data_IF_469315946159
#
_entry.id   IF_469315946159
#
_cell.length_a   1.000
_cell.length_b   1.000
_cell.length_c   1.000
_cell.angle_alpha   90.00
_cell.angle_beta   90.00
_cell.angle_gamma   90.00
#
_symmetry.space_group_name_H-M   'P 1'
#
loop_
_entity.id
_entity.type
_entity.pdbx_description
1 polymer ?
#
# COMPACT_ATOMS: atom_id res chain seq x y z
N UNK A 1 -13.85 17.63 -14.86
CA UNK A 1 -12.69 17.62 -14.60
C UNK A 1 -11.98 17.59 -16.47
N UNK A 2 -11.96 19.08 -16.80
CA UNK A 2 -10.84 18.41 -18.63
C UNK A 2 -10.12 17.74 -18.56
N UNK A 3 -10.51 16.90 -19.77
CA UNK A 3 -9.04 15.78 -19.78
C UNK A 3 -8.58 15.89 -21.09
N UNK A 4 -7.29 16.79 -20.66
CA UNK A 4 -6.17 16.94 -22.14
C UNK A 4 -5.50 15.57 -22.75
N UNK A 5 -5.62 15.30 -23.97
CA UNK A 5 -5.00 14.19 -24.18
C UNK A 5 -3.80 14.12 -24.22
N UNK A 6 -3.07 13.18 -24.16
CA UNK A 6 -1.63 12.93 -23.99
C UNK A 6 -0.77 13.77 -24.42
N UNK A 7 -0.89 14.06 -26.03
CA UNK A 7 -0.26 14.84 -26.94
C UNK A 7 -0.81 15.89 -26.88
N UNK A 8 -2.13 16.55 -25.98
CA UNK A 8 -2.04 17.83 -25.96
C UNK A 8 -0.64 18.34 -24.74
N UNK A 9 -0.97 17.46 -23.60
CA UNK A 9 -0.04 17.81 -22.70
C UNK A 9 1.30 17.33 -22.86
N UNK A 10 1.74 16.74 -23.81
CA UNK A 10 3.34 16.91 -24.68
C UNK A 10 3.64 18.29 -25.17
N UNK A 11 2.41 18.51 -25.47
CA UNK A 11 2.37 20.03 -26.63
C UNK A 11 3.03 21.35 -25.56
N UNK A 12 1.81 21.15 -24.55
CA UNK A 12 1.95 21.91 -23.31
C UNK A 12 3.12 22.32 -22.44
N UNK A 13 4.06 20.93 -22.49
CA UNK A 13 5.49 20.91 -22.08
C UNK A 13 6.55 21.47 -22.81
N UNK A 14 6.41 21.18 -23.99
CA UNK A 14 7.12 21.48 -25.08
C UNK A 14 7.09 23.18 -25.42
N UNK A 15 6.34 23.88 -25.41
CA UNK A 15 5.70 24.78 -26.09
C UNK A 15 4.82 26.01 -25.25
N UNK A 16 4.09 25.26 -24.36
CA UNK A 16 3.12 26.06 -23.42
C UNK A 16 3.79 27.42 -22.95
N UNK A 17 3.16 28.76 -23.23
CA UNK A 17 3.21 29.87 -22.78
C UNK A 17 2.65 30.39 -21.71
N UNK A 18 2.86 31.19 -20.20
CA UNK A 18 1.80 31.57 -19.89
C UNK A 18 1.31 33.25 -20.17
N UNK A 19 0.08 32.44 -20.83
CA UNK A 19 -1.17 34.00 -21.92
C UNK A 19 -2.09 34.20 -20.91
N UNK A 20 -2.87 35.33 -20.79
CA UNK A 20 -4.61 35.27 -19.95
C UNK A 20 -5.64 34.51 -21.06
N UNK A 21 -6.00 33.49 -20.37
CA UNK A 21 -7.41 33.03 -20.82
C UNK A 21 -7.41 31.83 -21.67
N UNK A 22 -8.28 30.95 -21.52
CA UNK A 22 -8.43 29.44 -21.78
C UNK A 22 -7.74 28.68 -21.12
N UNK A 23 -8.77 27.07 -20.78
CA UNK A 23 -7.99 26.21 -19.84
C UNK A 23 -6.81 25.81 -19.99
N UNK A 24 -6.03 25.44 -21.10
CA UNK A 24 -5.00 25.18 -21.37
C UNK A 24 -3.73 26.52 -20.84
N UNK A 25 -4.70 27.13 -20.72
CA UNK A 25 -3.05 28.34 -20.28
C UNK A 25 -3.21 28.27 -18.71
N UNK A 26 -3.80 27.77 -17.53
CA UNK A 26 -4.56 27.56 -16.71
C UNK A 26 -3.48 25.74 -16.41
N UNK A 27 -3.40 24.88 -17.67
CA UNK A 27 -2.16 24.08 -17.36
C UNK A 27 -1.11 24.20 -17.74
N UNK A 28 -0.76 25.00 -18.29
CA UNK A 28 0.45 25.60 -18.79
C UNK A 28 1.22 26.48 -17.47
N UNK A 29 0.28 27.17 -16.87
CA UNK A 29 0.59 28.22 -15.81
C UNK A 29 0.91 27.64 -14.76
N UNK A 30 0.11 26.42 -13.97
CA UNK A 30 0.24 25.21 -13.58
C UNK A 30 1.92 24.39 -13.00
N UNK A 31 2.18 24.55 -14.21
CA UNK A 31 3.42 23.16 -14.44
C UNK A 31 4.40 24.25 -14.43
N UNK A 32 4.47 25.84 -15.10
CA UNK A 32 5.43 26.91 -14.32
C UNK A 32 4.68 27.21 -13.54
N UNK A 33 4.32 27.70 -12.26
CA UNK A 33 3.74 28.19 -11.02
C UNK A 33 4.23 26.99 -9.97
N UNK A 34 4.01 25.61 -10.22
CA UNK A 34 4.43 24.61 -9.97
C UNK A 34 5.78 24.42 -9.78
N UNK A 35 6.45 24.40 -10.60
CA UNK A 35 7.92 24.30 -10.97
C UNK A 35 9.11 25.62 -11.21
N UNK A 36 9.17 25.97 -12.64
CA UNK A 36 9.77 26.77 -12.98
C UNK A 36 10.04 28.22 -12.67
N UNK A 37 8.49 29.03 -11.73
CA UNK A 37 8.25 29.87 -10.86
C UNK A 37 9.16 29.95 -9.78
N UNK A 38 9.09 28.97 -9.38
CA UNK A 38 10.04 28.22 -8.07
C UNK A 38 11.08 28.72 -8.10
N UNK A 39 11.55 27.90 -9.50
CA UNK A 39 13.36 28.39 -9.88
C UNK A 39 13.46 29.75 -9.70
N UNK A 40 12.78 30.74 -10.99
CA UNK A 40 12.96 31.56 -10.91
C UNK A 40 12.56 32.68 -10.26
N UNK A 41 11.90 32.34 -9.13
CA UNK A 41 11.30 33.20 -7.75
C UNK A 41 12.84 33.09 -6.89
N UNK A 42 13.76 32.17 -7.10
CA UNK A 42 15.21 31.63 -6.30
C UNK A 42 16.35 32.11 -6.91
N UNK A 43 16.38 32.77 -8.55
CA UNK A 43 17.27 33.26 -9.23
C UNK A 43 17.33 34.72 -9.07
N UNK A 44 18.84 35.01 -9.13
CA UNK A 44 18.65 36.77 -9.26
C UNK A 44 18.55 37.03 -10.41
N UNK A 45 18.39 38.34 -10.53
CA UNK A 45 18.00 39.66 -11.77
C UNK A 45 18.94 39.25 -12.90
N UNK A 46 20.15 38.24 -12.50
CA UNK A 46 21.27 38.39 -13.75
C UNK A 46 21.87 37.18 -13.84
N UNK A 47 20.93 35.65 -13.16
CA UNK A 47 21.06 34.85 -13.20
C UNK A 47 20.88 33.49 -14.51
N UNK A 48 21.37 32.85 -14.98
CA UNK A 48 20.75 31.90 -15.82
C UNK A 48 21.26 30.34 -15.48
N UNK A 49 19.86 30.05 -15.53
CA UNK A 49 19.99 28.65 -15.16
C UNK A 49 20.06 27.30 -16.30
N UNK A 50 21.02 27.29 -16.82
CA UNK A 50 21.30 26.17 -17.70
C UNK A 50 20.55 24.69 -17.58
N UNK A 51 19.80 24.46 -16.69
CA UNK A 51 19.10 23.34 -16.31
C UNK A 51 17.36 23.88 -16.28
N UNK A 52 17.05 21.98 -16.76
CA UNK A 52 15.44 22.36 -16.61
C UNK A 52 14.64 21.99 -15.19
N UNK A 53 13.89 21.81 -14.80
CA UNK A 53 13.08 21.76 -13.93
C UNK A 53 13.50 19.90 -13.16
N UNK A 54 13.30 18.61 -14.29
CA UNK A 54 13.85 17.86 -13.69
C UNK A 54 15.24 16.64 -13.64
N UNK A 55 16.30 18.29 -14.22
CA UNK A 55 17.33 18.31 -14.11
C UNK A 55 17.66 18.65 -12.60
N UNK A 56 17.22 19.66 -12.26
CA UNK A 56 17.56 19.97 -10.75
C UNK A 56 16.42 19.39 -9.87
N UNK A 57 15.56 19.25 -9.68
CA UNK A 57 14.68 17.73 -8.89
C UNK A 57 15.64 17.00 -8.96
N UNK A 58 16.57 16.28 -9.80
CA UNK A 58 17.19 15.19 -10.07
C UNK A 58 18.49 15.32 -8.95
N UNK A 59 19.21 16.52 -9.37
CA UNK A 59 20.60 16.87 -8.54
C UNK A 59 20.06 16.96 -6.98
N UNK A 60 19.13 17.86 -6.59
CA UNK A 60 18.74 18.44 -5.63
C UNK A 60 17.69 16.40 -4.50
N UNK A 61 17.28 15.46 -5.55
CA UNK A 61 16.98 14.08 -4.87
C UNK A 61 18.53 13.27 -4.46
N UNK A 62 19.50 13.57 -5.42
CA UNK A 62 20.78 13.22 -4.99
C UNK A 62 21.32 13.44 -3.99
N UNK A 63 21.26 14.65 -4.02
CA UNK A 63 21.95 15.55 -2.87
C UNK A 63 21.04 15.52 -1.33
N UNK A 64 19.82 15.13 -1.32
CA UNK A 64 19.01 14.58 -0.07
C UNK A 64 18.73 12.97 -0.27
N UNK A 65 19.62 12.22 -0.75
CA UNK A 65 19.79 10.96 -1.06
C UNK A 65 19.88 10.13 0.82
N UNK A 66 20.66 10.65 1.48
CA UNK A 66 21.10 10.21 2.64
C UNK A 66 19.42 10.68 3.64
N UNK A 67 19.17 11.62 3.32
CA UNK A 67 17.51 12.16 3.91
C UNK A 67 16.22 11.02 3.66
N UNK A 68 16.95 9.97 2.98
CA UNK A 68 15.71 9.10 2.29
C UNK A 68 15.23 8.26 3.82
N UNK A 69 14.07 8.48 4.01
CA UNK A 69 13.23 7.03 4.95
C UNK A 69 12.87 5.86 4.29
N UNK A 70 13.68 4.94 4.51
CA UNK A 70 13.16 3.37 4.33
C UNK A 70 11.52 2.94 5.06
N UNK A 71 11.05 2.45 4.18
CA UNK A 71 9.99 2.03 4.74
C UNK A 71 9.90 0.50 4.75
N UNK A 72 9.27 -0.12 5.96
CA UNK A 72 9.06 -1.39 5.82
C UNK A 72 8.53 -2.40 4.68
N UNK A 73 8.42 -3.36 3.88
CA UNK A 73 7.63 -3.89 3.11
C UNK A 73 6.68 -4.72 3.75
N UNK A 74 5.91 -5.37 3.01
CA UNK A 74 4.75 -6.44 4.11
C UNK A 74 5.57 -7.60 4.35
N UNK A 75 6.80 -8.20 3.95
CA UNK A 75 7.51 -9.21 4.51
C UNK A 75 8.30 -8.99 5.77
N UNK A 76 8.93 -7.82 5.72
CA UNK A 76 9.27 -7.49 7.19
C UNK A 76 8.22 -7.42 7.99
N UNK A 77 6.75 -6.30 7.61
CA UNK A 77 6.17 -6.41 8.72
C UNK A 77 5.25 -7.65 9.13
N UNK A 78 5.43 -8.22 8.07
CA UNK A 78 4.71 -9.95 8.51
C UNK A 78 6.04 -10.71 9.56
N UNK A 79 6.80 -10.56 9.39
CA UNK A 79 7.77 -11.55 10.48
C UNK A 79 7.84 -10.63 11.66
N UNK A 80 7.36 -9.46 11.74
CA UNK A 80 7.42 -8.78 13.19
C UNK A 80 6.32 -9.32 13.75
N UNK A 81 5.38 -9.01 12.86
CA UNK A 81 4.07 -9.59 13.89
C UNK A 81 3.75 -11.36 14.02
N UNK A 82 4.63 -12.31 12.81
CA UNK A 82 4.99 -13.42 13.48
C UNK A 82 5.86 -14.05 15.02
N UNK A 83 6.74 -12.80 15.31
CA UNK A 83 7.64 -12.98 16.07
C UNK A 83 7.00 -12.70 17.08
N UNK A 84 6.13 -11.39 17.06
CA UNK A 84 4.72 -11.19 18.67
C UNK A 84 4.04 -12.02 18.76
N UNK A 85 3.65 -12.67 17.73
CA UNK A 85 2.53 -13.75 18.09
C UNK A 85 3.15 -14.58 18.89
N UNK A 86 4.72 -15.22 18.03
CA UNK A 86 5.63 -16.36 18.49
C UNK A 86 6.01 -16.15 20.76
N UNK A 87 6.46 -14.79 20.58
CA UNK A 87 6.98 -14.47 21.81
C UNK A 87 5.50 -14.19 22.74
N UNK A 88 4.77 -13.84 22.19
CA UNK A 88 2.96 -13.66 23.17
C UNK A 88 3.72 -12.13 23.30
N UNK A 89 3.91 -11.41 22.70
CA UNK A 89 4.41 -9.75 22.90
C UNK A 89 3.14 -8.88 22.25
N UNK A 90 2.74 -7.63 22.53
CA UNK A 90 1.97 -6.98 22.35
C UNK A 90 2.79 -6.42 21.48
N UNK A 91 1.62 -6.27 20.34
CA UNK A 91 2.04 -5.63 18.76
C UNK A 91 0.89 -4.91 18.26
N UNK A 92 1.18 -3.59 18.05
CA UNK A 92 -0.03 -2.37 17.34
C UNK A 92 0.32 -2.29 15.71
N UNK A 93 -0.07 -2.79 14.29
CA UNK A 93 -0.04 -2.16 13.26
C UNK A 93 -0.94 -1.29 13.09
N UNK A 94 -0.73 -0.05 12.77
CA UNK A 94 -1.89 0.97 12.55
C UNK A 94 -1.86 1.55 11.08
N UNK A 95 -2.48 2.34 10.76
CA UNK A 95 -2.61 2.78 8.99
C UNK A 95 -3.12 4.69 9.40
N UNK A 96 -2.58 4.98 8.87
CA UNK A 96 -2.75 6.61 8.30
C UNK A 96 -3.22 6.63 6.88
N UNK A 97 -4.51 6.78 6.98
CA UNK A 97 -5.05 7.19 5.39
C UNK A 97 -5.41 8.46 5.53
N UNK A 98 -6.20 8.99 4.21
CA UNK A 98 -6.47 10.72 4.36
C UNK A 98 -7.82 11.06 5.62
N UNK A 99 -8.39 9.77 6.40
CA UNK A 99 -9.12 10.09 7.11
C UNK A 99 -8.32 10.48 8.36
N UNK A 100 -7.58 9.54 8.45
CA UNK A 100 -6.69 9.85 9.77
C UNK A 100 -6.07 11.26 9.81
N UNK A 101 -5.34 11.52 8.75
CA UNK A 101 -4.64 12.62 8.78
C UNK A 101 -5.56 13.65 8.80
N UNK A 102 -6.60 13.64 7.92
CA UNK A 102 -7.89 14.70 7.96
C UNK A 102 -7.96 14.93 9.79
N UNK A 103 -8.31 14.07 10.57
CA UNK A 103 -8.77 13.90 11.59
C UNK A 103 -7.60 14.49 12.50
N UNK A 104 -6.23 14.13 12.00
CA UNK A 104 -5.44 14.87 12.83
C UNK A 104 -5.17 15.80 12.67
N UNK A 105 -5.13 16.56 12.02
CA UNK A 105 -4.74 17.83 11.24
C UNK A 105 -5.87 19.22 11.51
N UNK A 106 -7.19 18.76 12.38
CA UNK A 106 -8.73 19.81 12.49
C UNK A 106 -7.70 20.27 13.48
N UNK A 107 -8.00 21.84 13.47
CA UNK A 107 -7.73 22.83 14.01
C UNK A 107 -6.46 22.89 14.64
N UNK A 108 -5.62 22.53 14.15
CA UNK A 108 -4.08 22.46 14.01
C UNK A 108 -3.51 22.60 12.64
N UNK A 109 -3.75 22.41 11.86
CA UNK A 109 -3.42 22.67 10.54
C UNK A 109 -4.08 23.49 9.70
N UNK A 110 -5.57 23.06 9.87
CA UNK A 110 -6.92 23.62 9.08
C UNK A 110 -8.23 23.58 9.80
N UNK A 111 -8.62 24.79 9.70
CA UNK A 111 -10.23 24.64 10.77
C UNK A 111 -10.95 23.24 10.60
N UNK A 112 -11.74 23.05 11.66
CA UNK A 112 -13.03 22.05 11.52
C UNK A 112 -13.98 22.57 11.02
N UNK A 113 -14.33 23.78 10.30
CA UNK A 113 -15.33 24.69 9.78
C UNK A 113 -14.86 24.31 8.02
N UNK A 114 -13.78 24.52 8.04
CA UNK A 114 -12.96 24.14 6.49
C UNK A 114 -13.07 22.42 6.10
N UNK A 115 -13.15 21.59 7.25
CA UNK A 115 -12.80 20.01 6.50
C UNK A 115 -14.08 19.66 6.71
N UNK A 116 -15.16 20.54 7.61
CA UNK A 116 -16.43 20.04 6.88
C UNK A 116 -17.37 20.41 6.17
N UNK A 117 -16.75 21.91 5.23
CA UNK A 117 -17.22 22.24 4.01
C UNK A 117 -16.71 21.26 2.74
N UNK A 118 -15.57 20.90 2.65
CA UNK A 118 -15.23 20.24 1.69
C UNK A 118 -15.87 18.68 1.33
N UNK A 119 -16.67 19.19 0.56
CA UNK A 119 -17.46 17.61 -0.49
C UNK A 119 -16.81 16.29 0.22
N UNK A 120 -15.29 16.00 -0.66
CA UNK A 120 -14.85 15.23 -0.60
C UNK A 120 -14.11 14.45 0.79
N UNK A 121 -14.20 15.61 2.17
CA UNK A 121 -14.20 14.76 3.38
C UNK A 121 -15.36 14.40 4.10
N UNK A 122 -16.24 14.43 3.41
CA UNK A 122 -17.56 14.14 4.23
C UNK A 122 -18.02 12.59 4.54
N UNK A 123 -16.67 11.92 4.16
CA UNK A 123 -16.69 10.37 4.47
C UNK A 123 -16.24 10.40 6.11
N UNK A 124 -15.74 11.60 6.86
CA UNK A 124 -14.93 11.42 8.53
C UNK A 124 -16.03 10.72 9.20
N UNK A 125 -17.43 10.95 9.21
CA UNK A 125 -18.60 10.57 9.77
C UNK A 125 -18.79 8.67 9.91
N UNK A 126 -18.95 8.55 8.40
CA UNK A 126 -18.43 7.05 8.37
C UNK A 126 -17.14 6.41 8.92
N UNK A 127 -16.05 7.32 8.81
CA UNK A 127 -14.80 6.70 9.41
C UNK A 127 -14.63 6.85 10.77
N UNK A 128 -16.61 7.05 11.48
CA UNK A 128 -15.99 6.99 12.99
C UNK A 128 -15.92 7.86 13.76
N UNK A 129 -15.86 9.37 13.20
CA UNK A 129 -15.96 10.60 14.07
C UNK A 129 -16.60 11.88 13.78
N UNK A 130 -16.38 12.60 14.76
CA UNK A 130 -16.85 13.94 14.31
C UNK A 130 -16.46 15.18 14.77
N UNK A 131 -16.31 16.62 13.94
CA UNK A 131 -15.47 17.42 14.56
C UNK A 131 -16.48 18.70 15.10
N UNK A 132 -15.65 19.50 15.49
CA UNK A 132 -14.37 19.11 16.57
C UNK A 132 -14.13 18.06 17.18
N UNK A 133 -13.16 17.47 17.65
CA UNK A 133 -12.94 16.59 18.60
C UNK A 133 -11.40 16.28 19.34
N UNK A 134 -11.12 17.48 19.48
CA UNK A 134 -9.77 17.72 20.25
C UNK A 134 -8.97 16.60 21.11
N UNK A 135 -9.99 16.29 22.35
CA UNK A 135 -10.06 15.17 22.94
C UNK A 135 -9.42 13.96 22.26
N UNK A 136 -10.16 13.70 21.02
CA UNK A 136 -9.68 12.11 20.42
C UNK A 136 -8.90 12.40 19.85
N UNK A 137 -8.65 13.37 19.11
CA UNK A 137 -7.31 13.65 18.38
C UNK A 137 -6.03 13.68 18.91
N UNK A 138 -5.74 14.37 20.61
CA UNK A 138 -4.76 14.63 21.30
C UNK A 138 -4.57 12.90 21.58
N UNK A 139 -5.43 12.59 21.79
CA UNK A 139 -5.31 11.03 22.41
C UNK A 139 -4.91 10.54 21.61
N UNK A 140 -5.21 10.19 20.20
CA UNK A 140 -4.66 9.51 19.27
C UNK A 140 -3.26 10.03 18.47
N UNK A 141 -3.13 10.94 18.56
CA UNK A 141 -1.61 11.61 18.69
C UNK A 141 -0.38 10.88 19.41
N UNK A 142 -1.28 10.89 20.80
CA UNK A 142 -0.17 10.24 21.55
C UNK A 142 -0.20 8.26 21.99
N UNK A 143 -1.09 7.96 21.30
CA UNK A 143 -1.15 6.58 20.55
C UNK A 143 -0.11 6.02 19.80
N UNK A 144 -0.32 6.64 18.63
CA UNK A 144 0.44 6.34 17.58
C UNK A 144 2.10 6.66 17.43
N UNK A 145 2.56 7.66 18.41
CA UNK A 145 3.84 7.56 18.87
C UNK A 145 4.06 6.01 19.61
N UNK A 146 3.39 5.38 19.84
CA UNK A 146 3.35 4.23 20.88
C UNK A 146 3.21 3.05 20.13
N UNK A 147 2.84 3.24 18.88
CA UNK A 147 2.82 1.91 18.12
C UNK A 147 3.90 1.10 17.36
N UNK A 148 3.95 -0.35 17.45
CA UNK A 148 4.87 -0.78 16.84
C UNK A 148 5.13 -0.72 15.60
N UNK A 149 4.29 -0.31 14.51
CA UNK A 149 4.32 -0.53 13.17
C UNK A 149 3.64 0.91 12.89
N UNK A 150 3.88 1.74 11.60
CA UNK A 150 2.90 3.05 11.31
C UNK A 150 2.80 3.03 9.74
N UNK A 151 1.52 2.75 9.13
CA UNK A 151 1.38 2.99 7.73
C UNK A 151 1.30 4.76 7.43
N UNK A 152 1.72 4.96 6.50
CA UNK A 152 1.84 6.18 5.78
C UNK A 152 1.80 6.33 4.50
N UNK A 153 0.81 7.31 3.97
CA UNK A 153 0.79 7.18 2.77
C UNK A 153 1.74 7.36 2.15
N UNK A 154 1.85 6.80 0.90
CA UNK A 154 3.22 6.78 -0.15
C UNK A 154 2.62 8.17 -1.41
N UNK A 155 1.48 8.04 -2.05
CA UNK A 155 1.32 9.42 -2.93
C UNK A 155 1.22 10.36 -2.20
N UNK A 156 2.01 11.42 -3.25
CA UNK A 156 2.66 12.85 -2.97
C UNK A 156 1.72 13.66 -2.53
N UNK A 157 0.10 13.51 -2.66
CA UNK A 157 -1.20 14.41 -2.90
C UNK A 157 -1.15 15.00 -1.55
N UNK A 158 -2.24 16.25 -1.56
CA UNK A 158 -2.14 17.25 -0.64
C UNK A 158 -2.11 16.48 0.71
N UNK A 159 -3.41 15.67 0.53
CA UNK A 159 -4.15 15.32 2.03
C UNK A 159 -3.67 13.94 2.23
N UNK A 160 -2.67 13.51 1.57
CA UNK A 160 -1.27 11.88 1.93
C UNK A 160 -0.57 12.33 2.51
N UNK A 161 0.79 11.61 1.52
CA UNK A 161 2.05 12.00 1.97
C UNK A 161 2.41 13.50 2.14
N UNK A 162 1.71 14.36 1.66
CA UNK A 162 2.34 15.65 2.04
C UNK A 162 1.22 16.25 3.09
N UNK A 163 0.32 15.91 3.61
CA UNK A 163 -0.20 16.24 5.23
C UNK A 163 0.09 15.04 5.92
N UNK A 164 0.86 14.45 6.07
CA UNK A 164 1.21 13.91 6.92
C UNK A 164 2.96 13.80 7.06
N UNK A 165 3.92 14.80 6.29
CA UNK A 165 4.48 15.81 6.64
C UNK A 165 4.62 17.09 7.23
N UNK A 166 3.57 17.80 6.81
CA UNK A 166 2.76 18.51 7.42
C UNK A 166 2.78 18.35 9.26
N UNK A 167 2.15 17.71 9.25
CA UNK A 167 1.41 16.65 10.60
C UNK A 167 3.07 16.73 11.22
N UNK A 168 4.00 15.77 10.88
CA UNK A 168 4.87 15.50 11.31
C UNK A 168 5.90 16.81 11.83
N UNK A 169 6.15 17.70 10.89
CA UNK A 169 6.68 18.96 11.34
C UNK A 169 6.21 19.45 12.48
N UNK A 170 4.59 20.06 12.00
CA UNK A 170 3.88 20.46 13.34
C UNK A 170 4.46 19.70 14.98
N UNK A 171 4.51 18.39 14.78
CA UNK A 171 4.60 17.63 16.39
C UNK A 171 5.87 17.65 16.13
N UNK A 172 6.95 17.37 15.53
CA UNK A 172 8.23 17.76 15.62
C UNK A 172 8.98 16.21 15.84
N UNK A 173 8.02 15.04 14.84
CA UNK A 173 8.06 13.91 14.91
C UNK A 173 9.46 13.04 14.29
N UNK A 174 10.26 12.48 14.86
CA UNK A 174 11.59 12.15 14.61
C UNK A 174 11.71 10.44 13.76
N UNK A 175 10.63 10.79 12.53
CA UNK A 175 10.33 9.78 11.21
C UNK A 175 11.72 8.88 11.47
N UNK A 176 12.75 9.28 11.74
CA UNK A 176 14.35 7.80 11.54
C UNK A 176 13.89 6.98 12.68
N UNK A 177 13.33 7.52 13.67
CA UNK A 177 13.29 6.50 14.83
C UNK A 177 11.60 6.18 15.01
N UNK A 178 10.78 5.86 13.85
CA UNK A 178 9.90 5.21 13.54
C UNK A 178 9.77 4.39 12.57
N UNK A 179 9.14 3.41 13.28
CA UNK A 179 8.83 1.94 12.61
C UNK A 179 7.58 2.30 11.66
N UNK A 180 7.96 2.98 10.24
CA UNK A 180 7.36 2.99 9.06
C UNK A 180 7.20 1.31 8.04
N UNK A 181 5.93 2.01 7.63
CA UNK A 181 5.28 1.29 6.06
C UNK A 181 4.37 1.78 5.71
N UNK A 182 3.75 1.12 4.11
CA UNK A 182 2.53 2.22 3.64
C UNK A 182 1.54 2.04 4.04
N UNK A 183 0.35 3.55 4.34
CA UNK A 183 -1.17 3.28 4.52
C UNK A 183 -1.62 1.74 4.02
N UNK A 184 -1.00 1.40 3.16
CA UNK A 184 -1.91 0.28 2.41
C UNK A 184 -1.42 -1.15 2.56
N UNK A 185 -0.79 -1.13 3.66
CA UNK A 185 -0.03 -2.28 3.98
C UNK A 185 -0.71 -3.43 4.14
N UNK A 186 -1.80 -3.37 4.83
CA UNK A 186 -3.28 -4.37 4.93
C UNK A 186 -3.14 -4.93 4.27
N UNK A 187 -2.98 -4.34 2.41
CA UNK A 187 -3.85 -5.16 1.16
C UNK A 187 -2.32 -5.89 0.99
N UNK A 188 -0.99 -5.31 1.05
CA UNK A 188 0.25 -6.25 0.95
C UNK A 188 0.38 -7.34 1.79
N UNK A 189 0.52 -7.52 2.82
CA UNK A 189 0.33 -8.02 4.19
C UNK A 189 -0.10 -9.41 3.09
N UNK A 190 -1.55 -9.05 2.25
CA UNK A 190 -2.57 -10.18 2.50
C UNK A 190 -2.17 -10.66 0.89
N UNK A 191 -1.64 -9.94 -0.22
CA UNK A 191 -1.11 -9.85 -1.25
C UNK A 191 0.09 -10.82 -1.62
N UNK A 192 1.08 -10.48 -0.75
CA UNK A 192 2.44 -10.95 -0.74
C UNK A 192 2.86 -11.62 0.14
N UNK A 193 2.02 -12.22 0.97
CA UNK A 193 2.76 -13.26 2.38
C UNK A 193 1.64 -14.12 2.72
N UNK A 194 1.31 -14.89 3.27
CA UNK A 194 0.69 -16.18 3.92
C UNK A 194 0.24 -15.70 5.25
N UNK A 195 0.96 -14.32 5.91
CA UNK A 195 0.04 -14.17 7.42
C UNK A 195 -0.86 -14.19 8.22
N UNK A 196 -1.80 -13.77 7.20
CA UNK A 196 -2.95 -14.46 7.32
C UNK A 196 -4.11 -15.47 7.44
N UNK A 197 -3.73 -16.41 6.59
CA UNK A 197 -3.76 -18.21 6.69
C UNK A 197 -2.90 -18.30 7.78
N UNK A 198 -2.24 -18.11 8.38
CA UNK A 198 -1.48 -18.52 9.31
C UNK A 198 -2.16 -18.15 10.40
N UNK A 199 -2.37 -16.80 10.67
CA UNK A 199 -3.05 -16.15 11.66
C UNK A 199 -4.31 -16.89 11.94
N UNK A 200 -5.55 -17.14 11.09
CA UNK A 200 -6.46 -18.35 11.10
C UNK A 200 -6.52 -19.59 11.48
N UNK A 201 -5.17 -20.19 10.66
CA UNK A 201 -5.05 -21.52 11.34
C UNK A 201 -4.33 -21.64 12.37
N UNK A 202 -3.47 -20.81 12.74
CA UNK A 202 -2.95 -21.34 14.28
C UNK A 202 -3.55 -20.37 15.37
N UNK A 203 -4.13 -19.38 15.21
CA UNK A 203 -3.91 -18.23 16.59
C UNK A 203 -5.68 -18.28 16.53
N UNK A 204 -5.56 -17.84 18.45
CA UNK A 204 -7.50 -17.68 18.49
C UNK A 204 -7.02 -15.95 17.74
N UNK A 205 -8.40 -15.81 16.76
CA UNK A 205 -8.49 -14.36 16.03
C UNK A 205 -10.25 -13.90 16.60
N UNK A 206 -9.88 -12.62 17.48
CA UNK A 206 -10.95 -11.45 17.53
C UNK A 206 -11.34 -11.09 16.34
N UNK A 207 -12.49 -10.70 15.78
CA UNK A 207 -12.28 -9.80 14.98
C UNK A 207 -13.47 -8.57 15.44
N UNK A 208 -12.93 -7.30 14.80
CA UNK A 208 -13.37 -6.24 15.49
C UNK A 208 -13.85 -4.94 14.48
N UNK A 209 -14.93 -4.85 14.22
CA UNK A 209 -15.42 -3.85 13.09
C UNK A 209 -16.77 -4.04 12.56
N UNK A 210 -17.70 -3.29 12.08
CA UNK A 210 -19.15 -3.54 12.06
C UNK A 210 -19.43 -4.34 11.04
N UNK A 211 -18.47 -4.74 9.78
CA UNK A 211 -19.07 -5.99 9.14
C UNK A 211 -18.00 -7.01 9.40
N UNK A 212 -17.32 -7.25 10.82
CA UNK A 212 -17.32 -8.22 11.24
C UNK A 212 -17.64 -9.79 11.26
N UNK A 213 -19.28 -9.50 11.32
CA UNK A 213 -19.92 -10.56 11.94
C UNK A 213 -20.10 -11.62 10.65
N UNK A 214 -20.30 -10.50 9.62
CA UNK A 214 -20.40 -11.09 8.04
C UNK A 214 -19.10 -11.93 7.63
N UNK A 215 -18.04 -11.02 7.83
CA UNK A 215 -16.30 -11.49 7.80
C UNK A 215 -16.32 -12.58 8.53
N UNK A 216 -16.65 -12.90 9.67
CA UNK A 216 -16.78 -14.73 10.53
C UNK A 216 -17.31 -15.21 9.92
N UNK A 217 -18.66 -15.16 9.25
CA UNK A 217 -19.59 -16.24 8.29
C UNK A 217 -18.54 -16.85 7.24
N UNK A 218 -17.94 -15.53 6.55
CA UNK A 218 -16.92 -15.77 5.22
C UNK A 218 -15.89 -16.91 5.69
N UNK A 219 -15.20 -16.52 6.67
CA UNK A 219 -14.18 -17.03 7.33
C UNK A 219 -14.42 -19.00 7.79
N UNK A 220 -15.44 -18.44 8.12
CA UNK A 220 -16.10 -19.87 8.93
C UNK A 220 -16.22 -20.72 7.65
N UNK A 221 -16.62 -20.09 6.59
CA UNK A 221 -17.44 -20.80 5.33
C UNK A 221 -16.05 -21.41 4.92
N UNK A 222 -14.73 -20.64 4.68
CA UNK A 222 -13.06 -21.29 3.87
C UNK A 222 -13.03 -22.04 5.56
N UNK A 223 -13.42 -22.55 6.36
CA UNK A 223 -12.94 -24.02 7.30
C UNK A 223 -11.87 -23.42 8.24
N UNK A 224 -12.26 -21.98 8.57
CA UNK A 224 -11.29 -21.08 10.02
C UNK A 224 -12.12 -21.54 11.13
N UNK A 225 -11.39 -22.20 11.90
CA UNK A 225 -12.24 -22.48 12.69
C UNK A 225 -11.53 -21.93 14.42
N UNK A 226 -10.40 -20.89 14.04
CA UNK A 226 -10.56 -20.54 15.67
C UNK A 226 -10.64 -18.98 15.59
N UNK A 227 -11.94 -18.33 15.12
CA UNK A 227 -12.23 -17.12 15.29
C UNK A 227 -13.25 -17.34 16.42
N UNK A 228 -12.79 -16.56 17.40
CA UNK A 228 -13.08 -16.99 19.24
C UNK A 228 -14.80 -15.58 19.15
N UNK A 229 -14.83 -14.82 18.51
CA UNK A 229 -15.64 -13.60 18.20
C UNK A 229 -15.59 -12.72 17.10
N UNK A 230 -16.47 -11.34 17.52
CA UNK A 230 -16.96 -10.17 16.68
C UNK A 230 -17.20 -9.64 17.55
N UNK A 231 -16.61 -7.78 17.72
CA UNK A 231 -16.92 -6.90 18.34
C UNK A 231 -17.57 -5.59 17.51
N UNK A 232 -18.84 -5.30 16.94
CA UNK A 232 -18.89 -3.69 16.37
C UNK A 232 -18.47 -2.74 17.29
N UNK A 233 -18.00 -1.42 16.13
CA UNK A 233 -17.76 -0.34 16.30
C UNK A 233 -18.34 0.97 16.30
N UNK A 234 -18.69 1.30 17.18
CA UNK A 234 -19.83 2.27 17.06
C UNK A 234 -19.44 3.51 17.47
N UNK A 235 -17.83 3.91 16.44
CA UNK A 235 -16.88 5.40 16.36
C UNK A 235 -16.46 5.44 17.49
N UNK A 236 -15.84 6.69 17.78
CA UNK A 236 -14.43 6.95 18.78
C UNK A 236 -14.67 6.85 19.97
N UNK A 237 -16.01 7.08 20.38
CA UNK A 237 -16.47 7.13 21.81
C UNK A 237 -16.93 5.61 22.54
N UNK A 238 -16.99 4.84 21.44
CA UNK A 238 -17.00 3.30 21.63
C UNK A 238 -15.58 2.80 22.41
N UNK A 239 -14.66 3.12 21.93
CA UNK A 239 -13.32 2.75 21.88
C UNK A 239 -13.01 2.44 23.33
N UNK A 240 -13.17 2.70 24.08
CA UNK A 240 -13.21 2.29 26.10
C UNK A 240 -14.12 0.97 25.96
N UNK A 241 -15.14 0.93 25.55
CA UNK A 241 -16.51 -0.47 25.77
C UNK A 241 -15.49 -1.59 25.02
N UNK A 242 -15.14 -1.10 23.54
CA UNK A 242 -14.86 -2.17 22.64
C UNK A 242 -13.41 -3.08 23.36
N UNK A 243 -12.79 -2.30 23.78
CA UNK A 243 -11.46 -2.95 24.46
C UNK A 243 -11.89 -3.47 25.43
N UNK A 244 -12.59 -2.89 26.47
CA UNK A 244 -13.48 -3.62 27.72
C UNK A 244 -14.08 -4.91 27.46
N UNK A 245 -14.90 -5.00 26.03
CA UNK A 245 -15.58 -6.24 25.83
C UNK A 245 -14.39 -7.11 25.57
N UNK A 246 -13.60 -6.75 24.66
CA UNK A 246 -12.29 -7.49 23.95
C UNK A 246 -11.95 -8.73 25.08
N UNK A 247 -11.28 -7.73 26.33
CA UNK A 247 -10.69 -9.01 27.53
C UNK A 247 -11.76 -9.76 28.24
N UNK A 248 -12.90 -10.06 26.83
CA UNK A 248 -14.12 -11.10 27.82
C UNK A 248 -13.52 -12.34 27.11
N UNK A 249 -12.67 -12.34 25.92
CA UNK A 249 -12.23 -13.40 25.15
C UNK A 249 -10.86 -13.79 25.27
N UNK A 250 -10.54 -15.50 25.13
CA UNK A 250 -9.45 -15.88 24.93
C UNK A 250 -8.94 -15.64 23.53
N UNK A 251 -8.08 -14.99 23.12
CA UNK A 251 -7.52 -14.65 22.27
C UNK A 251 -6.11 -14.45 21.63
N UNK A 252 -5.60 -14.47 20.93
CA UNK A 252 -4.03 -14.10 20.31
C UNK A 252 -3.60 -12.81 20.18
N UNK A 253 -4.77 -12.65 18.54
CA UNK A 253 -4.51 -11.70 17.97
C UNK A 253 -5.94 -10.75 17.48
N UNK A 254 -6.23 -9.57 17.44
CA UNK A 254 -7.10 -8.91 16.92
C UNK A 254 -7.17 -8.38 15.45
N UNK A 255 -8.27 -8.83 14.82
CA UNK A 255 -8.24 -7.92 13.24
C UNK A 255 -9.54 -7.11 13.15
N UNK A 256 -8.74 -5.61 13.23
CA UNK A 256 -9.78 -4.52 13.53
C UNK A 256 -9.76 -3.60 12.20
N UNK A 257 -11.11 -3.46 11.62
CA UNK A 257 -11.45 -2.86 10.46
C UNK A 257 -12.22 -1.89 11.37
N UNK A 258 -12.36 -0.74 11.65
CA UNK A 258 -13.65 0.24 12.07
C UNK A 258 -12.88 1.78 11.91
N UNK A 259 -12.23 2.16 11.01
CA UNK A 259 -11.71 3.34 10.50
C UNK A 259 -11.26 4.26 11.26
N UNK A 260 -10.76 5.43 11.77
CA UNK A 260 -9.83 6.26 12.62
C UNK A 260 -10.00 5.34 14.24
N UNK A 261 -11.14 4.68 14.85
CA UNK A 261 -11.11 4.27 15.93
C UNK A 261 -10.23 3.00 15.99
N UNK A 262 -9.65 2.46 14.93
CA UNK A 262 -8.85 1.02 14.41
C UNK A 262 -7.79 1.59 14.63
N UNK A 263 -7.46 2.83 15.08
CA UNK A 263 -5.62 3.08 15.58
C UNK A 263 -5.71 3.23 16.82
N UNK A 264 -6.51 3.76 17.56
CA UNK A 264 -6.69 3.13 19.15
C UNK A 264 -6.91 1.75 19.29
N UNK A 265 -7.72 1.25 19.24
CA UNK A 265 -8.33 0.21 19.24
C UNK A 265 -7.10 -0.76 19.51
N UNK A 266 -6.06 -0.49 17.97
CA UNK A 266 -4.79 -1.50 17.85
C UNK A 266 -3.75 -1.31 19.01
N UNK A 267 -3.24 0.06 19.41
CA UNK A 267 -2.57 0.01 20.65
C UNK A 267 -3.11 -0.24 21.78
N UNK A 268 -4.28 0.04 21.95
CA UNK A 268 -5.02 -0.24 23.61
C UNK A 268 -5.02 -1.97 23.81
N UNK A 269 -5.06 -2.91 22.59
CA UNK A 269 -4.85 -3.97 22.51
C UNK A 269 -3.45 -4.42 22.78
N UNK A 270 -2.66 -3.58 22.21
CA UNK A 270 -1.27 -4.44 22.17
C UNK A 270 -0.68 -3.84 24.19
N UNK A 271 -1.07 -2.96 24.40
CA UNK A 271 -0.68 -3.07 25.69
C UNK A 271 -1.05 -3.40 26.82
N UNK A 272 -1.91 -4.55 26.54
CA UNK A 272 -2.99 -5.52 27.31
C UNK A 272 -1.98 -7.02 26.15
N UNK A 273 -0.83 -7.22 25.91
CA UNK A 273 0.01 -7.75 25.02
C UNK A 273 -0.84 -8.97 24.00
N UNK A 274 -2.08 -8.21 23.58
CA UNK A 274 -2.32 -8.70 21.96
C UNK A 274 -1.53 -8.46 21.30
N UNK A 275 -1.37 -9.13 20.07
CA UNK A 275 -1.48 -8.60 18.20
C UNK A 275 -2.62 -8.47 17.57
N UNK A 276 -2.65 -6.90 17.54
CA UNK A 276 -3.37 -6.09 16.66
C UNK A 276 -2.95 -5.66 15.36
N UNK A 277 -4.21 -5.91 14.32
CA UNK A 277 -4.09 -5.06 13.26
C UNK A 277 -5.21 -4.49 12.69
N UNK A 278 -4.85 -3.29 12.05
CA UNK A 278 -5.44 -2.37 11.66
C UNK A 278 -5.43 -3.26 10.24
N UNK A 279 -6.98 -3.85 9.77
CA UNK A 279 -7.27 -4.38 8.87
C UNK A 279 -7.85 -3.81 7.41
N UNK A 280 -8.39 -2.36 8.26
CA UNK A 280 -9.40 -1.34 7.17
C UNK A 280 -9.76 -1.97 5.88
N UNK A 281 -9.98 -2.22 4.83
CA UNK A 281 -11.08 -2.10 3.93
C UNK A 281 -10.54 -3.35 3.64
N UNK A 282 -9.87 -4.73 3.70
CA UNK A 282 -9.05 -5.88 3.74
C UNK A 282 -10.07 -6.74 3.92
N UNK A 283 -11.17 -6.62 4.80
CA UNK A 283 -12.28 -7.23 5.01
C UNK A 283 -13.51 -7.20 3.78
N UNK A 284 -13.58 -5.92 3.55
CA UNK A 284 -14.39 -5.81 2.27
C UNK A 284 -14.01 -6.46 0.87
N UNK A 285 -12.54 -6.27 0.55
CA UNK A 285 -12.36 -6.62 -0.68
C UNK A 285 -12.17 -8.53 -0.24
N UNK A 286 -12.20 -9.16 0.66
CA UNK A 286 -12.56 -10.47 0.96
C UNK A 286 -14.10 -10.76 0.68
N UNK A 287 -14.74 -9.97 1.02
CA UNK A 287 -16.28 -10.02 1.30
C UNK A 287 -16.68 -9.90 -0.38
N UNK A 288 -16.12 -9.48 -1.61
CA UNK A 288 -16.65 -8.72 -2.45
C UNK A 288 -15.66 -10.00 -3.68
N UNK A 289 -14.79 -10.83 -2.71
CA UNK A 289 -14.38 -11.73 -3.94
C UNK A 289 -12.89 -10.89 -4.89
N UNK A 290 -12.57 -9.59 -4.26
CA UNK A 290 -11.84 -9.33 -5.06
C UNK A 290 -10.08 -9.76 -4.68
N UNK A 291 -10.26 -9.95 -3.63
CA UNK A 291 -9.30 -10.68 -3.00
C UNK A 291 -9.14 -12.10 -2.11
N UNK A 292 -7.75 -12.99 -2.41
CA UNK A 292 -8.28 -14.66 -1.92
C UNK A 292 -6.97 -14.75 -1.12
N UNK A 293 -7.57 -15.40 0.45
CA UNK A 293 -6.51 -15.78 1.10
C UNK A 293 -5.61 -16.81 0.69
N UNK A 294 -4.36 -16.27 0.86
CA UNK A 294 -3.19 -16.95 0.40
C UNK A 294 -2.60 -18.16 1.07
N UNK A 295 -2.85 -19.35 0.89
CA UNK A 295 -2.21 -20.41 1.90
C UNK A 295 -0.96 -21.31 1.01
N UNK A 296 -0.49 -22.04 1.60
CA UNK A 296 0.37 -23.24 1.83
C UNK A 296 0.46 -24.07 2.43
N UNK A 297 -0.62 -24.44 2.92
CA UNK A 297 -1.27 -25.76 3.41
C UNK A 297 -1.97 -26.82 2.87
N UNK A 298 -1.79 -26.62 1.03
CA UNK A 298 -2.62 -27.24 0.66
C UNK A 298 -1.59 -28.22 -0.12
N UNK A 299 -0.10 -27.95 0.48
CA UNK A 299 0.95 -28.81 0.07
C UNK A 299 0.66 -29.65 -1.19
N UNK A 300 -0.10 -29.04 -2.40
CA UNK A 300 0.21 -29.21 -3.81
C UNK A 300 1.10 -28.05 -4.34
N UNK A 301 2.46 -28.86 -4.97
CA UNK A 301 2.82 -28.27 -5.31
C UNK A 301 2.08 -28.05 -6.89
N UNK A 302 1.48 -26.85 -7.22
CA UNK A 302 1.00 -26.91 -8.54
C UNK A 302 1.52 -25.39 -8.91
N UNK A 303 0.75 -25.07 -10.24
CA UNK A 303 1.19 -23.69 -11.14
C UNK A 303 1.04 -22.16 -10.06
N UNK A 304 -0.37 -22.09 -9.71
CA UNK A 304 -0.43 -21.31 -9.02
C UNK A 304 0.49 -21.15 -7.64
N UNK A 305 -0.04 -21.98 -7.09
CA UNK A 305 1.29 -22.26 -5.81
C UNK A 305 2.94 -21.37 -6.12
N UNK A 306 3.23 -22.34 -6.84
CA UNK A 306 4.48 -21.86 -7.52
C UNK A 306 4.55 -20.31 -8.11
N UNK A 307 3.40 -19.76 -8.69
CA UNK A 307 3.77 -18.43 -9.29
C UNK A 307 3.31 -17.63 -7.98
N UNK A 308 2.93 -17.82 -7.14
CA UNK A 308 3.12 -17.41 -5.97
C UNK A 308 4.14 -17.37 -4.97
N UNK A 309 4.65 -17.98 -4.43
CA UNK A 309 6.10 -18.04 -4.40
C UNK A 309 7.25 -17.38 -4.88
N UNK A 310 7.09 -17.45 -6.24
CA UNK A 310 7.96 -16.85 -7.52
C UNK A 310 7.50 -15.32 -6.77
N UNK A 311 6.42 -15.19 -7.11
CA UNK A 311 5.84 -13.55 -6.74
C UNK A 311 6.19 -12.90 -5.21
N UNK A 312 6.95 -13.76 -4.35
CA UNK A 312 7.14 -13.23 -3.03
C UNK A 312 8.40 -13.04 -3.45
N UNK A 313 9.31 -13.85 -3.94
CA UNK A 313 10.64 -13.35 -4.16
C UNK A 313 11.12 -12.26 -5.04
N UNK A 314 10.17 -12.83 -6.10
CA UNK A 314 10.17 -11.42 -7.32
C UNK A 314 10.32 -9.52 -6.74
N UNK A 315 9.19 -9.32 -5.57
CA UNK A 315 9.20 -8.24 -5.17
C UNK A 315 10.15 -7.78 -3.79
N UNK A 316 11.04 -8.59 -4.07
CA UNK A 316 12.41 -7.97 -2.88
C UNK A 316 13.54 -8.31 -3.58
N UNK A 317 13.12 -8.12 -4.94
CA UNK A 317 14.45 -8.32 -6.37
C UNK A 317 15.23 -9.49 -5.86
N UNK A 318 14.80 -10.29 -5.84
CA UNK A 318 15.53 -11.89 -5.41
C UNK A 318 15.04 -12.29 -7.05
N UNK A 319 15.49 -12.04 -8.10
CA UNK A 319 14.79 -12.09 -9.20
C UNK A 319 15.41 -13.96 -9.54
N UNK A 320 16.56 -13.91 -8.91
CA UNK A 320 16.96 -15.78 -9.34
C UNK A 320 15.99 -16.75 -8.76
N UNK A 321 15.47 -16.13 -7.25
CA UNK A 321 14.60 -17.25 -6.50
C UNK A 321 13.34 -17.32 -7.14
N UNK A 322 13.06 -15.87 -7.33
CA UNK A 322 11.76 -15.87 -8.57
C UNK A 322 11.58 -16.97 -9.58
N UNK A 323 12.70 -16.66 -10.59
CA UNK A 323 13.01 -17.12 -11.77
C UNK A 323 13.17 -18.71 -11.55
N UNK A 324 13.51 -19.13 -10.32
CA UNK A 324 13.41 -20.75 -10.09
C UNK A 324 12.11 -21.13 -9.90
N UNK A 325 10.76 -20.66 -9.24
CA UNK A 325 9.76 -20.91 -8.87
C UNK A 325 8.72 -20.65 -10.24
N UNK A 326 9.22 -19.82 -11.38
CA UNK A 326 8.09 -19.53 -11.82
C UNK A 326 8.17 -20.90 -13.11
N UNK A 327 9.82 -20.81 -13.35
CA UNK A 327 10.05 -22.45 -14.18
C UNK A 327 9.44 -23.70 -13.36
N UNK A 328 8.88 -23.62 -12.05
CA UNK A 328 8.57 -24.91 -11.23
C UNK A 328 6.91 -24.84 -11.85
N UNK A 329 6.83 -23.58 -11.83
CA UNK A 329 4.73 -23.30 -12.25
C UNK A 329 4.96 -23.79 -14.08
N UNK A 330 5.79 -23.36 -14.61
CA UNK A 330 5.66 -23.72 -15.98
C UNK A 330 5.85 -25.29 -16.16
N UNK A 331 6.48 -25.88 -15.45
CA UNK A 331 7.01 -27.25 -15.67
C UNK A 331 6.04 -28.43 -14.76
N UNK A 332 5.32 -27.55 -13.88
CA UNK A 332 3.63 -28.36 -13.17
C UNK A 332 2.58 -28.32 -14.13
N UNK A 333 2.69 -27.09 -14.92
CA UNK A 333 1.76 -26.84 -15.70
C UNK A 333 1.80 -27.86 -17.01
N UNK A 334 2.76 -27.76 -17.99
CA UNK A 334 3.20 -28.91 -18.83
C UNK A 334 2.45 -30.26 -18.26
N UNK A 335 3.19 -30.99 -17.21
CA UNK A 335 3.17 -31.60 -16.41
C UNK A 335 1.94 -32.27 -16.17
N UNK A 336 1.19 -31.76 -15.86
CA UNK A 336 -0.59 -31.99 -15.84
C UNK A 336 -1.64 -31.71 -17.27
N UNK A 337 -0.99 -30.60 -17.95
CA UNK A 337 -1.60 -30.67 -18.62
C UNK A 337 -2.54 -29.30 -18.19
N UNK A 338 -2.12 -28.66 -17.93
CA UNK A 338 -2.68 -27.68 -17.26
C UNK A 338 -2.69 -25.92 -18.25
N UNK A 339 -3.25 -25.62 -18.66
CA UNK A 339 -3.57 -24.51 -19.35
C UNK A 339 -4.05 -23.07 -18.53
N UNK A 340 -3.95 -23.13 -17.88
CA UNK A 340 -4.80 -22.12 -17.22
C UNK A 340 -3.58 -20.83 -17.34
N UNK A 341 -3.27 -19.42 -17.01
CA UNK A 341 -2.62 -18.52 -17.08
C UNK A 341 -1.26 -18.43 -16.19
N UNK A 342 -2.07 -19.36 -15.05
CA UNK A 342 -1.14 -19.02 -14.08
C UNK A 342 -0.12 -20.64 -14.22
N UNK A 343 -0.20 -21.36 -15.09
CA UNK A 343 0.42 -22.50 -15.63
C UNK A 343 1.27 -22.04 -17.08
N UNK A 344 0.69 -21.24 -17.70
CA UNK A 344 1.43 -20.85 -18.67
C UNK A 344 1.94 -19.27 -19.33
N UNK A 345 0.81 -17.91 -19.51
CA UNK A 345 1.26 -16.68 -19.84
C UNK A 345 1.45 -15.78 -18.53
N UNK A 346 1.03 -16.22 -17.03
CA UNK A 346 2.04 -15.41 -16.12
C UNK A 346 3.30 -16.11 -15.86
N UNK A 347 3.67 -17.01 -15.50
CA UNK A 347 4.74 -17.41 -15.34
C UNK A 347 6.05 -17.25 -16.21
N UNK A 348 5.74 -17.49 -17.46
CA UNK A 348 6.39 -17.22 -18.87
C UNK A 348 6.84 -15.59 -18.73
N UNK A 349 5.62 -14.78 -18.19
CA UNK A 349 6.12 -13.35 -18.39
C UNK A 349 6.85 -12.54 -16.98
N UNK A 350 6.80 -13.01 -15.74
CA UNK A 350 7.20 -12.70 -15.22
C UNK A 350 8.98 -13.58 -15.01
N UNK A 351 9.01 -14.39 -15.82
CA UNK A 351 10.50 -15.42 -16.07
C UNK A 351 10.75 -13.86 -17.23
N UNK A 352 10.03 -13.19 -18.27
CA UNK A 352 10.74 -12.70 -18.99
C UNK A 352 11.50 -11.14 -18.02
N UNK A 353 10.85 -10.80 -17.26
CA UNK A 353 10.93 -9.75 -16.51
C UNK A 353 12.05 -9.97 -15.77
N UNK A 354 12.39 -11.62 -15.10
CA UNK A 354 13.44 -11.49 -14.04
C UNK A 354 13.96 -11.71 -14.86
N UNK A 355 14.59 -12.44 -16.46
CA UNK A 355 15.95 -12.37 -16.64
C UNK A 355 16.36 -11.28 -17.07
N UNK A 356 15.48 -10.65 -17.57
CA UNK A 356 16.07 -9.14 -17.91
C UNK A 356 16.86 -8.45 -16.91
N UNK A 357 16.08 -8.51 -15.53
CA UNK A 357 16.88 -7.72 -14.65
C UNK A 357 18.14 -8.71 -14.12
N UNK A 358 18.46 -9.64 -14.41
CA UNK A 358 19.74 -10.63 -14.33
C UNK A 358 20.37 -10.43 -14.93
N UNK A 359 20.46 -9.94 -16.53
CA UNK A 359 21.43 -9.70 -17.56
C UNK A 359 21.01 -9.99 -18.65
N UNK A 360 20.23 -11.74 -18.56
CA UNK A 360 20.10 -12.65 -19.63
C UNK A 360 18.90 -11.91 -20.91
N UNK A 361 19.47 -10.85 -21.59
CA UNK A 361 18.23 -10.11 -22.26
C UNK A 361 17.60 -10.96 -23.13
N UNK A 362 18.38 -12.61 -23.74
CA UNK A 362 18.07 -13.56 -24.74
C UNK A 362 16.61 -14.30 -24.13
N UNK A 363 16.90 -14.99 -22.50
CA UNK A 363 15.92 -15.19 -22.08
C UNK A 363 15.35 -14.59 -21.77
N UNK A 364 15.12 -13.10 -21.71
CA UNK A 364 14.16 -12.65 -21.08
C UNK A 364 13.50 -12.30 -22.57
N UNK A 365 13.54 -12.18 -23.98
CA UNK A 365 12.57 -12.18 -25.31
C UNK A 365 12.24 -13.38 -25.07
N UNK A 366 12.97 -14.61 -24.89
CA UNK A 366 12.39 -16.15 -25.26
C UNK A 366 11.08 -16.19 -24.14
N UNK A 367 11.04 -15.77 -23.20
CA UNK A 367 10.03 -16.35 -22.08
C UNK A 367 8.93 -15.17 -22.72
N UNK A 368 9.16 -13.86 -23.03
CA UNK A 368 8.44 -13.67 -23.95
C UNK A 368 7.44 -13.35 -24.88
N UNK A 369 8.14 -14.41 -26.12
CA UNK A 369 7.37 -15.13 -27.38
C UNK A 369 7.16 -16.23 -26.92
N UNK A 370 7.25 -16.92 -25.93
CA UNK A 370 6.69 -18.56 -25.07
C UNK A 370 5.03 -17.61 -24.36
N UNK A 371 5.22 -16.67 -23.92
CA UNK A 371 3.72 -16.00 -23.35
C UNK A 371 3.10 -15.53 -24.55
N UNK A 372 3.51 -15.80 -25.50
CA UNK A 372 2.43 -14.70 -26.65
C UNK A 372 2.00 -15.84 -27.56
N UNK A 373 2.55 -17.24 -27.24
CA UNK A 373 2.01 -18.26 -27.56
C UNK A 373 1.04 -18.74 -27.10
N UNK A 374 0.29 -18.62 -25.76
CA UNK A 374 -0.36 -18.37 -25.49
C UNK A 374 -1.50 -17.56 -25.23
N UNK A 375 -0.87 -16.20 -25.20
CA UNK A 375 -1.74 -14.94 -25.19
C UNK A 375 -1.02 -13.93 -26.05
N UNK A 376 -1.34 -14.18 -27.36
CA UNK A 376 -0.80 -13.22 -28.21
C UNK A 376 -1.36 -11.68 -28.24
N UNK A 377 -2.30 -11.36 -27.97
CA UNK A 377 -2.91 -10.30 -27.85
C UNK A 377 -2.80 -9.45 -26.46
N UNK A 378 -2.41 -10.21 -25.17
CA UNK A 378 -2.05 -9.91 -24.26
C UNK A 378 -0.99 -8.40 -23.98
N UNK A 379 -1.44 -7.52 -23.29
CA UNK A 379 -1.42 -6.16 -23.62
C UNK A 379 0.21 -5.88 -22.99
N UNK A 380 0.51 -6.67 -21.96
CA UNK A 380 2.11 -7.21 -21.55
C UNK A 380 3.25 -7.86 -22.56
N UNK A 381 2.22 -8.79 -23.16
CA UNK A 381 3.49 -9.36 -24.17
C UNK A 381 3.80 -8.70 -25.22
N UNK A 382 3.19 -7.37 -25.97
CA UNK A 382 2.93 -6.71 -26.84
C UNK A 382 3.74 -5.67 -26.46
N UNK A 383 3.88 -5.35 -25.32
CA UNK A 383 4.72 -3.82 -24.52
C UNK A 383 5.92 -4.84 -24.59
N UNK A 384 6.15 -6.01 -23.88
CA UNK A 384 7.56 -6.14 -24.08
C UNK A 384 7.69 -6.74 -25.53
N UNK A 385 7.50 -7.06 -26.30
CA UNK A 385 7.70 -7.59 -27.85
C UNK A 385 8.22 -6.23 -28.40
N UNK A 386 7.68 -5.24 -28.66
CA UNK A 386 8.50 -3.73 -28.91
C UNK A 386 9.52 -3.45 -27.93
N UNK A 387 9.57 -3.76 -26.94
CA UNK A 387 10.54 -3.36 -26.16
C UNK A 387 12.11 -4.06 -26.39
N UNK A 388 11.83 -5.70 -26.50
CA UNK A 388 13.26 -6.38 -26.83
C UNK A 388 13.12 -6.04 -28.57
N UNK A 389 12.26 -6.06 -29.38
CA UNK A 389 12.66 -5.61 -30.46
C UNK A 389 13.70 -4.04 -31.05
N UNK A 390 13.52 -3.28 -29.93
CA UNK A 390 14.00 -2.11 -29.80
C UNK A 390 15.62 -2.06 -29.03
N UNK A 391 15.98 -3.06 -28.47
CA UNK A 391 16.72 -3.81 -27.42
C UNK A 391 17.78 -4.26 -28.45
N UNK A 392 17.23 -5.30 -29.14
CA UNK A 392 18.15 -6.60 -30.12
C UNK A 392 18.47 -5.68 -31.39
N UNK A 393 17.80 -4.92 -31.93
CA UNK A 393 18.52 -3.95 -32.70
C UNK A 393 19.51 -2.92 -32.46
N UNK A 394 19.47 -2.80 -31.36
CA UNK A 394 20.27 -1.78 -30.62
C UNK A 394 21.68 -2.35 -30.51
N UNK A 395 21.98 -3.83 -30.50
CA UNK A 395 22.98 -4.63 -29.95
C UNK A 395 23.51 -4.57 -31.34
#
# INVERSE_FOLDING_TARGET
MFNLSKSEWENLRKFGFVEVGDNKNLATEGLYYGGEKLIENKLKKYHYMPYNIEEIISAGLEKLNDKKIKLKNAGEIANEIRKALKEQQGYSLIRLGDGELTFLSHDLLFSSEEIEKEPRLKFLGYAGVSLPNHEARNYLTSKLLQSNAIGIPLARFPMFQTLFTKLANHHKWDLTKMNLTSSTINFDLFHYTTLLHEILSNYKVLLIGNKMEQGKDYLEKLGYKNIVGNIPVKGIKSVSDVVKKAKNFDYDVAIVSSGIPATLICNLLAEDHKVAIDFGHTIDWLLSSYAQIRSLDNGTINSENCCEIAYYYFNRDDFETAAYWYKQAVKIGESTGNHTPMATTTPHLQLSVCYWHLGDVKKAHDHNELARDFEPNNPSVLLNKDFFERVLKNE
#
